data_IF_266298382414
#
_entry.id   IF_266298382414
#
_cell.length_a   1.000
_cell.length_b   1.000
_cell.length_c   1.000
_cell.angle_alpha   90.00
_cell.angle_beta   90.00
_cell.angle_gamma   90.00
#
_symmetry.space_group_name_H-M   'P 1'
#
loop_
_entity.id
_entity.type
_entity.pdbx_description
1 polymer ?
#
# COMPACT_ATOMS: atom_id res chain seq x y z
N UNK A 1 3.63 -10.91 7.60
CA UNK A 1 2.67 -10.41 6.69
C UNK A 1 1.94 -8.89 7.48
N UNK A 2 1.38 -8.91 8.46
CA UNK A 2 0.99 -7.90 9.00
C UNK A 2 2.14 -6.67 9.36
N UNK A 3 3.07 -7.24 9.84
CA UNK A 3 4.57 -6.56 10.01
C UNK A 3 5.15 -6.19 8.64
N UNK A 4 5.33 -6.20 7.39
CA UNK A 4 5.39 -6.24 6.39
C UNK A 4 4.54 -5.03 5.80
N UNK A 5 3.34 -5.40 5.70
CA UNK A 5 1.97 -4.26 5.43
C UNK A 5 2.51 -2.58 6.07
N UNK A 6 2.82 -2.87 7.67
CA UNK A 6 3.69 -1.63 8.53
C UNK A 6 4.35 -0.82 7.60
N UNK A 7 5.58 -1.59 6.98
CA UNK A 7 6.62 -1.44 6.91
C UNK A 7 6.71 -0.87 5.53
N UNK A 8 5.55 -1.02 4.79
CA UNK A 8 5.61 -0.50 3.39
C UNK A 8 5.01 0.77 3.92
N UNK A 9 3.66 0.42 4.43
CA UNK A 9 3.16 1.82 4.57
C UNK A 9 4.20 2.70 5.18
N UNK A 10 4.91 2.40 6.79
CA UNK A 10 6.19 3.59 6.67
C UNK A 10 6.76 4.02 5.11
N UNK A 11 7.65 3.00 4.66
CA UNK A 11 8.28 3.77 3.59
C UNK A 11 7.60 4.44 2.51
N UNK A 12 6.18 3.69 2.11
CA UNK A 12 5.25 4.96 1.27
C UNK A 12 5.36 6.22 1.81
N UNK A 13 5.34 6.57 2.87
CA UNK A 13 4.71 7.87 3.47
C UNK A 13 6.14 8.55 3.84
N UNK A 14 6.87 7.89 2.99
CA UNK A 14 8.49 8.58 3.61
C UNK A 14 8.42 9.83 2.57
N UNK A 15 9.67 10.80 2.33
CA UNK A 15 9.98 11.68 1.37
C UNK A 15 11.58 11.56 1.57
N UNK A 16 12.62 11.44 0.89
CA UNK A 16 12.59 11.68 -0.66
C UNK A 16 12.19 10.09 -0.67
N UNK A 17 11.52 9.96 -2.00
CA UNK A 17 11.46 8.02 -2.34
C UNK A 17 11.21 8.45 -3.59
N UNK A 18 12.01 7.39 -4.22
CA UNK A 18 11.99 6.93 -5.39
C UNK A 18 11.83 5.65 -6.14
N UNK A 19 11.44 5.68 -7.16
CA UNK A 19 11.18 4.50 -7.72
C UNK A 19 11.62 3.00 -7.73
N UNK A 20 12.97 3.67 -7.93
CA UNK A 20 13.90 2.50 -8.10
C UNK A 20 14.49 2.09 -6.33
N UNK A 21 14.79 3.32 -5.49
CA UNK A 21 14.75 2.75 -3.91
C UNK A 21 13.15 2.26 -3.38
N UNK A 22 12.27 2.15 -3.76
CA UNK A 22 11.39 1.59 -3.31
C UNK A 22 11.03 0.17 -4.51
N UNK A 23 10.82 -0.14 -5.27
CA UNK A 23 10.80 -1.13 -5.95
C UNK A 23 11.68 -2.64 -5.70
N UNK A 24 13.13 -2.15 -5.57
CA UNK A 24 14.43 -2.36 -5.05
C UNK A 24 14.28 -2.89 -3.51
N UNK A 25 13.51 -2.72 -2.89
CA UNK A 25 12.93 -3.43 -1.43
C UNK A 25 11.86 -4.30 -1.34
N UNK A 26 11.37 -4.45 -2.41
CA UNK A 26 10.57 -5.77 -2.89
C UNK A 26 10.85 -6.88 -3.68
N UNK A 27 11.80 -6.34 -4.34
CA UNK A 27 12.28 -7.48 -5.90
C UNK A 27 12.83 -7.04 -7.12
N UNK A 28 13.27 -7.98 -7.68
CA UNK A 28 13.61 -8.12 -9.12
C UNK A 28 12.34 -7.28 -10.14
N UNK A 29 12.43 -6.43 -10.78
CA UNK A 29 11.62 -6.00 -11.75
C UNK A 29 11.39 -6.77 -13.19
N UNK A 30 10.39 -7.29 -13.15
CA UNK A 30 9.49 -7.92 -14.51
C UNK A 30 9.51 -7.29 -15.88
N UNK A 31 8.29 -6.14 -15.18
CA UNK A 31 7.74 -5.61 -16.50
C UNK A 31 7.74 -4.18 -15.89
N UNK A 32 7.98 -3.18 -16.90
CA UNK A 32 7.31 -1.96 -16.52
C UNK A 32 6.94 -1.27 -17.43
N UNK A 33 5.39 -0.80 -17.63
CA UNK A 33 4.30 -0.66 -18.01
C UNK A 33 4.29 0.88 -18.35
N UNK A 34 5.34 1.84 -17.99
CA UNK A 34 5.57 3.13 -17.77
C UNK A 34 4.56 3.60 -16.59
N UNK A 35 3.22 3.23 -16.48
CA UNK A 35 2.53 3.73 -15.32
C UNK A 35 2.52 2.58 -14.01
N UNK A 36 2.91 1.66 -14.41
CA UNK A 36 3.31 0.86 -12.64
C UNK A 36 4.52 -0.36 -13.25
N UNK A 37 4.73 -0.83 -12.38
CA UNK A 37 5.81 -2.09 -12.59
C UNK A 37 5.50 -3.04 -11.53
N UNK A 38 5.48 -4.04 -12.61
CA UNK A 38 5.57 -5.36 -11.87
C UNK A 38 6.84 -5.85 -11.25
N UNK A 39 6.75 -6.45 -10.02
CA UNK A 39 8.19 -6.89 -9.50
C UNK A 39 7.43 -8.32 -8.96
N UNK A 40 8.67 -9.33 -9.38
CA UNK A 40 9.10 -10.60 -8.46
C UNK A 40 9.42 -10.43 -7.32
N UNK A 41 8.60 -10.50 -6.31
CA UNK A 41 8.76 -10.70 -4.70
C UNK A 41 10.34 -11.63 -4.36
N UNK A 42 11.04 -10.36 -3.08
CA UNK A 42 11.87 -11.73 -2.84
C UNK A 42 11.21 -12.35 -0.99
N UNK A 43 10.20 -11.80 -0.90
CA UNK A 43 10.06 -12.14 0.14
C UNK A 43 8.41 -13.48 -0.49
N UNK A 44 8.78 -14.55 -0.16
CA UNK A 44 7.80 -15.74 -0.56
C UNK A 44 6.65 -15.11 0.33
N UNK A 45 6.18 -14.76 1.01
CA UNK A 45 4.78 -14.41 1.35
C UNK A 45 4.29 -13.59 0.14
N UNK A 46 4.52 -12.91 -0.28
CA UNK A 46 3.89 -11.90 -1.83
C UNK A 46 4.25 -12.93 -3.06
N UNK A 47 2.81 -13.35 -3.33
CA UNK A 47 2.59 -14.23 -4.91
C UNK A 47 3.10 -13.12 -5.61
N UNK A 48 2.19 -11.63 -5.50
CA UNK A 48 2.82 -11.04 -6.85
C UNK A 48 2.89 -9.37 -6.31
N UNK A 49 3.64 -8.37 -6.64
CA UNK A 49 4.07 -7.12 -6.02
C UNK A 49 3.77 -6.33 -7.64
N UNK A 50 3.11 -5.17 -7.53
CA UNK A 50 2.70 -3.92 -8.63
C UNK A 50 2.94 -2.84 -7.71
N UNK A 51 4.01 -1.53 -8.03
CA UNK A 51 4.26 -0.52 -7.87
C UNK A 51 4.06 0.58 -8.97
N UNK A 52 2.63 1.53 -8.34
CA UNK A 52 2.47 2.30 -9.22
C UNK A 52 3.23 3.99 -9.13
N UNK A 53 3.27 4.33 -10.28
CA UNK A 53 4.09 5.54 -10.32
C UNK A 53 2.47 6.82 -9.59
N UNK A 54 3.57 8.04 -9.20
CA UNK A 54 2.30 8.79 -9.11
C UNK A 54 2.54 9.81 -10.77
N UNK A 55 1.29 10.43 -10.99
CA UNK A 55 1.18 11.07 -12.69
C UNK A 55 1.40 13.01 -12.41
N UNK A 56 2.04 13.20 -13.18
CA UNK A 56 1.83 14.74 -13.33
C UNK A 56 0.86 14.65 -14.21
N UNK A 57 -0.55 15.75 -13.06
CA UNK A 57 -1.83 15.82 -14.28
C UNK A 57 -1.48 16.81 -14.66
N UNK A 58 -0.34 17.80 -15.14
CA UNK A 58 -0.29 19.02 -15.95
C UNK A 58 0.44 18.04 -17.30
N UNK A 59 1.32 16.96 -17.02
CA UNK A 59 1.94 16.82 -18.08
C UNK A 59 1.29 15.43 -18.77
N UNK A 60 0.46 14.51 -17.89
CA UNK A 60 0.19 13.21 -18.07
C UNK A 60 1.21 12.24 -17.92
N UNK A 61 2.34 12.96 -17.34
CA UNK A 61 3.63 11.87 -17.57
C UNK A 61 3.68 11.15 -16.56
N UNK A 62 3.87 9.75 -16.30
CA UNK A 62 4.44 9.22 -14.88
C UNK A 62 5.73 10.06 -14.20
N UNK A 63 6.29 9.77 -13.33
CA UNK A 63 6.59 10.82 -12.43
C UNK A 63 7.93 9.48 -11.44
N UNK A 64 8.85 10.06 -11.14
CA UNK A 64 9.79 9.05 -10.19
C UNK A 64 9.98 8.60 -8.82
N UNK A 65 8.42 8.46 -8.63
CA UNK A 65 8.16 9.36 -7.73
C UNK A 65 6.59 7.85 -7.42
N UNK A 66 6.88 6.88 -6.27
CA UNK A 66 6.07 5.58 -6.06
C UNK A 66 5.03 6.38 -5.90
N UNK A 67 2.98 6.48 -6.28
CA UNK A 67 2.12 6.67 -5.44
C UNK A 67 1.38 5.64 -4.64
N UNK A 68 1.27 3.87 -5.34
CA UNK A 68 0.92 3.20 -4.56
C UNK A 68 1.58 1.92 -4.97
N UNK A 69 0.72 0.63 -4.48
CA UNK A 69 1.89 -0.67 -4.26
C UNK A 69 0.43 -1.83 -4.07
N UNK A 70 0.31 -2.85 -4.88
CA UNK A 70 -1.04 -3.46 -4.57
C UNK A 70 -0.04 -4.60 -4.74
N UNK A 71 -0.21 -6.03 -3.36
CA UNK A 71 0.69 -7.01 -3.10
C UNK A 71 -0.88 -8.17 -3.68
N UNK A 72 -0.28 -8.49 -3.53
CA UNK A 72 -1.01 -10.28 -4.01
C UNK A 72 -0.41 -11.56 -2.50
N UNK A 73 -1.32 -11.44 -1.64
CA UNK A 73 -0.45 -12.68 -0.55
C UNK A 73 -0.57 -14.18 -1.15
N UNK A 74 0.36 -14.78 -0.14
CA UNK A 74 0.47 -16.45 -0.86
C UNK A 74 -0.44 -16.92 0.51
N UNK A 75 -0.38 -16.25 1.85
CA UNK A 75 -1.44 -16.78 2.48
C UNK A 75 -2.18 -15.35 3.08
N UNK A 76 -3.32 -15.22 2.47
CA UNK A 76 -4.02 -13.63 3.34
C UNK A 76 -3.95 -13.52 4.40
N UNK A 77 -3.86 -12.46 4.85
CA UNK A 77 -4.41 -12.04 6.18
C UNK A 77 -5.99 -11.85 6.35
N UNK A 78 -6.60 -12.26 7.85
CA UNK A 78 -7.88 -12.06 8.28
C UNK A 78 -8.40 -10.69 8.12
N UNK A 79 -9.41 -10.32 8.13
CA UNK A 79 -9.90 -8.80 8.50
C UNK A 79 -9.61 -8.61 9.84
N UNK A 80 -9.82 -9.67 11.03
CA UNK A 80 -9.86 -9.28 12.21
C UNK A 80 -7.59 -9.23 12.41
N UNK A 81 -7.23 -9.88 11.83
CA UNK A 81 -5.61 -9.28 12.26
C UNK A 81 -5.12 -7.99 11.32
N UNK A 82 -6.28 -7.51 10.19
CA UNK A 82 -6.04 -6.22 9.93
C UNK A 82 -6.62 -5.02 10.98
N UNK A 83 -7.97 -4.94 11.45
CA UNK A 83 -8.53 -4.60 12.49
C UNK A 83 -7.47 -4.59 13.56
N UNK A 84 -7.23 -5.56 14.00
CA UNK A 84 -6.40 -4.88 15.12
C UNK A 84 -4.54 -4.65 14.99
N UNK A 85 -4.42 -4.70 13.86
CA UNK A 85 -3.05 -3.60 13.01
C UNK A 85 -3.39 -2.47 13.02
N UNK A 86 -4.28 -1.94 12.52
CA UNK A 86 -4.47 -0.76 11.62
C UNK A 86 -5.86 -0.01 12.16
N UNK A 87 -6.71 -0.55 13.42
CA UNK A 87 -7.53 -0.26 13.44
C UNK A 87 -9.14 -0.21 12.91
N UNK A 88 -10.01 0.54 13.05
CA UNK A 88 -11.55 0.50 12.46
C UNK A 88 -11.42 0.63 11.23
N UNK A 89 -11.76 -0.62 10.23
CA UNK A 89 -12.08 0.31 8.61
C UNK A 89 -13.48 0.61 8.46
N UNK A 90 -13.40 1.39 7.18
CA UNK A 90 -14.89 1.82 6.69
C UNK A 90 -14.85 1.14 5.36
N UNK A 91 -16.34 0.54 5.14
CA UNK A 91 -16.46 -0.44 4.28
C UNK A 91 -16.55 0.84 2.63
N UNK A 92 -15.64 0.13 2.09
CA UNK A 92 -16.04 0.54 0.73
C UNK A 92 -17.33 0.26 -0.29
N UNK A 93 -18.20 1.31 -1.15
CA UNK A 93 -19.29 0.48 -1.70
C UNK A 93 -18.87 -0.29 -2.51
N UNK A 94 -19.58 -1.35 -2.80
CA UNK A 94 -19.12 -2.40 -4.07
C UNK A 94 -19.69 -1.65 -5.14
N UNK A 95 -19.00 -1.99 -6.49
CA UNK A 95 -19.39 -0.78 -7.88
C UNK A 95 -20.28 -1.54 -8.17
N UNK A 96 -19.46 -3.21 -8.33
CA UNK A 96 -20.63 -4.32 -9.35
C UNK A 96 -21.00 -5.47 -8.36
N UNK A 97 -21.76 -6.65 -8.27
CA UNK A 97 -22.27 -7.55 -7.61
C UNK A 97 -21.19 -8.73 -7.92
N UNK A 98 -20.13 -8.71 -8.76
CA UNK A 98 -18.86 -9.44 -8.83
C UNK A 98 -17.71 -8.70 -8.45
N UNK A 99 -17.32 -7.83 -7.73
CA UNK A 99 -16.40 -7.06 -7.52
C UNK A 99 -16.05 -7.96 -6.02
N UNK A 100 -15.21 -8.45 -5.17
CA UNK A 100 -15.21 -8.70 -3.72
C UNK A 100 -15.49 -7.56 -3.27
N UNK A 101 -15.82 -7.99 -2.00
CA UNK A 101 -16.07 -6.79 -1.22
C UNK A 101 -14.80 -5.85 -0.76
N UNK A 102 -14.84 -4.22 -0.43
CA UNK A 102 -13.46 -3.65 -0.01
C UNK A 102 -13.53 -3.12 1.16
N UNK A 103 -12.44 -3.49 2.37
CA UNK A 103 -12.78 -2.28 3.08
C UNK A 103 -11.61 -1.51 3.04
N UNK A 104 -11.39 -0.65 3.67
CA UNK A 104 -10.57 0.68 3.98
C UNK A 104 -9.84 1.16 5.37
N UNK A 105 -8.52 1.01 5.36
CA UNK A 105 -7.88 1.40 6.42
C UNK A 105 -6.90 2.99 6.32
N UNK A 106 -7.26 3.68 7.15
CA UNK A 106 -6.77 5.29 6.98
C UNK A 106 -5.85 5.85 7.92
N UNK A 107 -4.56 5.48 7.52
CA UNK A 107 -3.21 5.78 8.00
C UNK A 107 -2.74 6.58 8.45
N UNK A 108 -2.71 8.04 9.44
CA UNK A 108 -2.73 9.08 9.63
C UNK A 108 -1.17 8.72 10.21
N UNK A 109 -0.04 9.40 9.51
CA UNK A 109 1.58 9.42 9.99
C UNK A 109 1.64 11.19 10.54
N UNK A 110 1.52 11.24 11.88
CA UNK A 110 1.51 12.93 12.20
C UNK A 110 2.85 13.29 12.40
N UNK A 111 3.78 12.31 12.14
CA UNK A 111 5.70 12.40 11.75
C UNK A 111 5.76 12.52 10.33
N UNK A 112 4.93 12.30 8.89
CA UNK A 112 5.07 12.02 7.70
C UNK A 112 4.61 13.03 7.09
N UNK A 113 4.99 13.27 5.55
CA UNK A 113 4.45 14.18 4.83
C UNK A 113 2.81 13.68 3.96
N UNK A 114 2.84 12.34 3.92
CA UNK A 114 1.75 11.46 3.35
C UNK A 114 1.35 11.18 4.34
N UNK A 115 -0.57 10.85 4.01
CA UNK A 115 -0.92 9.76 4.69
C UNK A 115 -1.08 8.46 3.43
N UNK A 116 -1.26 7.17 4.30
CA UNK A 116 -1.17 6.36 3.91
C UNK A 116 -2.36 5.29 3.93
N UNK A 117 -2.98 4.95 2.77
CA UNK A 117 -4.39 4.62 2.39
C UNK A 117 -4.54 2.99 2.37
N UNK A 118 -4.78 2.11 3.09
CA UNK A 118 -4.87 0.48 2.43
C UNK A 118 -6.11 0.36 2.69
N UNK A 119 -6.67 -0.41 1.29
CA UNK A 119 -7.16 -1.06 0.65
C UNK A 119 -7.30 -2.32 0.70
N UNK A 120 -8.08 -3.48 1.01
CA UNK A 120 -8.26 -4.52 0.66
C UNK A 120 -9.09 -5.60 0.30
N UNK A 121 -8.93 -6.17 -0.97
CA UNK A 121 -10.11 -6.76 -1.53
C UNK A 121 -10.44 -8.13 -0.83
N UNK A 122 -11.59 -8.67 0.03
CA UNK A 122 -12.23 -9.64 0.36
C UNK A 122 -12.48 -10.72 0.02
N UNK A 123 -12.07 -12.31 0.72
CA UNK A 123 -12.96 -12.68 0.03
C UNK A 123 -12.76 -14.26 1.44
N UNK A 124 -14.09 -14.32 1.68
CA UNK A 124 -14.15 -15.82 3.31
C UNK A 124 -13.20 -14.59 4.20
N UNK A 125 -13.72 -13.46 4.35
CA UNK A 125 -13.18 -13.06 5.39
C UNK A 125 -11.69 -12.35 5.29
N UNK A 126 -11.07 -12.52 4.29
CA UNK A 126 -9.52 -12.34 4.15
C UNK A 126 -9.05 -11.59 3.17
N UNK A 127 -8.38 -10.94 3.14
CA UNK A 127 -7.80 -9.66 2.60
C UNK A 127 -6.82 -10.63 1.15
N UNK A 128 -7.60 -10.85 0.09
CA UNK A 128 -6.79 -11.76 -1.32
C UNK A 128 -5.93 -10.57 -1.69
N UNK A 129 -5.95 -9.57 -1.69
CA UNK A 129 -5.38 -8.32 -2.55
C UNK A 129 -5.66 -7.06 -1.58
N UNK A 130 -4.57 -6.23 -1.28
CA UNK A 130 -3.89 -5.25 -0.61
C UNK A 130 -2.93 -4.16 -1.37
N UNK A 131 -4.03 -2.77 -1.57
CA UNK A 131 -3.24 -1.79 -2.32
C UNK A 131 -2.92 -0.68 -0.93
N UNK A 132 -1.66 -0.40 -0.87
CA UNK A 132 -1.38 1.01 -0.30
C UNK A 132 -0.82 1.92 -1.05
N UNK A 133 -1.75 3.40 -0.48
CA UNK A 133 -1.44 4.53 -1.37
C UNK A 133 -1.26 5.51 -0.86
N UNK A 134 -0.48 6.26 -0.52
CA UNK A 134 0.33 7.38 -0.45
C UNK A 134 -0.76 8.55 -1.16
N UNK A 135 -1.55 9.72 -0.05
CA UNK A 135 -2.20 10.64 -0.30
C UNK A 135 -1.78 11.71 0.48
N UNK A 136 -1.47 12.79 -0.42
CA UNK A 136 -0.99 13.91 0.04
C UNK A 136 -2.01 14.87 1.14
N UNK A 137 -1.62 14.94 2.68
CA UNK A 137 -2.32 15.43 3.42
C UNK A 137 -2.59 16.95 3.04
N UNK A 138 -4.14 17.05 2.23
CA UNK A 138 -4.81 18.15 1.99
C UNK A 138 -5.28 18.68 3.41
N UNK A 139 -5.26 20.04 3.84
CA UNK A 139 -5.77 20.76 5.56
C UNK A 139 -6.33 20.08 5.98
N UNK A 140 -6.93 19.11 6.12
CA UNK A 140 -8.27 18.22 7.18
C UNK A 140 -7.71 17.99 7.94
N UNK A 141 -8.00 18.44 9.24
CA UNK A 141 -7.76 17.96 11.06
C UNK A 141 -7.92 16.60 10.54
N UNK A 142 -7.23 15.23 11.05
CA UNK A 142 -7.70 13.83 11.18
C UNK A 142 -7.25 13.80 12.85
N UNK A 143 -8.09 12.70 13.74
CA UNK A 143 -7.73 13.01 14.74
C UNK A 143 -7.71 11.33 15.32
N UNK A 144 -6.75 10.46 14.83
CA UNK A 144 -5.84 9.60 15.13
C UNK A 144 -4.46 9.45 14.44
N UNK A 145 -3.46 9.34 15.46
CA UNK A 145 -1.93 9.01 15.03
C UNK A 145 -1.95 7.30 14.95
N UNK A 146 -1.08 7.35 13.59
CA UNK A 146 -0.43 5.84 13.62
C UNK A 146 1.30 6.00 13.20
N UNK A 147 1.67 5.19 14.66
CA UNK A 147 3.29 5.42 14.70
C UNK A 147 3.81 4.42 13.58
N UNK A 148 5.10 5.02 12.72
CA UNK A 148 5.56 3.88 12.19
C UNK A 148 6.88 2.96 13.16
N UNK A 149 7.05 1.80 13.53
CA UNK A 149 7.96 1.45 13.98
C UNK A 149 8.88 0.73 12.82
N UNK A 150 10.31 1.14 12.77
CA UNK A 150 11.54 0.78 11.80
C UNK A 150 10.95 -0.44 11.27
N UNK A 151 10.79 -0.86 9.71
CA UNK A 151 11.28 -2.38 9.65
C UNK A 151 12.73 -3.04 9.52
N UNK A 152 12.42 -3.56 9.89
CA UNK A 152 14.11 -4.78 9.49
C UNK A 152 13.99 -5.33 8.01
N UNK A 153 14.47 -4.32 6.97
CA UNK A 153 14.30 -4.94 5.62
C UNK A 153 15.84 -5.82 5.29
N UNK A 154 15.61 -7.10 5.11
CA UNK A 154 17.25 -7.70 5.02
C UNK A 154 17.96 -7.35 4.31
N UNK A 155 18.77 -7.03 4.36
CA UNK A 155 20.40 -6.35 3.91
C UNK A 155 20.60 -7.35 2.92
#
# INVERSE_FOLDING_TARGET
MIAEIQAIACLLASEPLTMDEFVGKFGTVTYDYGVNVLVKPYDPQFKEVNVGRDIDFTTRKPLNTPEDIEITPVKPPTVEALVQAFGPYKKTVTLHYTSPPRIRFNLNMSDRPYRVVIGAAIRDGRAIRIRLRREKLSNTRVSASWACRSPKFPS
#
